data_IF_703255905361
#
_entry.id   IF_703255905361
#
_cell.length_a   1.000
_cell.length_b   1.000
_cell.length_c   1.000
_cell.angle_alpha   90.00
_cell.angle_beta   90.00
_cell.angle_gamma   90.00
#
_symmetry.space_group_name_H-M   'P 1'
#
loop_
_entity.id
_entity.type
_entity.pdbx_description
1 polymer ?
#
# COMPACT_ATOMS: atom_id res chain seq x y z
N UNK A 1 -6.73 -10.69 12.75
CA UNK A 1 -7.95 -10.38 12.07
C UNK A 1 -9.14 -10.61 12.58
N UNK A 2 -10.17 -9.92 12.42
CA UNK A 2 -11.56 -10.20 12.77
C UNK A 2 -12.40 -10.44 11.31
N UNK A 3 -13.44 -11.56 11.46
CA UNK A 3 -14.31 -11.59 10.23
C UNK A 3 -16.08 -11.01 11.10
N UNK A 4 -16.44 -10.74 10.44
CA UNK A 4 -17.61 -9.88 11.02
C UNK A 4 -18.74 -10.62 9.59
N UNK A 5 -19.97 -11.41 9.46
CA UNK A 5 -20.80 -11.83 8.69
C UNK A 5 -21.99 -10.61 8.66
N UNK A 6 -22.14 -10.19 7.71
CA UNK A 6 -23.24 -9.00 7.03
C UNK A 6 -24.32 -9.78 6.38
N UNK A 7 -24.87 -9.68 5.85
CA UNK A 7 -26.35 -9.78 5.46
C UNK A 7 -26.22 -9.79 3.67
N UNK A 8 -25.47 -9.57 3.13
CA UNK A 8 -24.65 -9.00 1.65
C UNK A 8 -23.30 -10.02 1.63
N UNK A 9 -22.39 -10.13 2.85
CA UNK A 9 -21.02 -10.02 2.29
C UNK A 9 -20.71 -10.82 3.67
N UNK A 10 -19.07 -10.43 3.98
CA UNK A 10 -18.29 -10.61 5.33
C UNK A 10 -17.64 -9.43 5.12
N UNK A 11 -17.55 -8.93 6.10
CA UNK A 11 -16.35 -7.51 6.93
C UNK A 11 -15.28 -7.60 7.47
N UNK A 12 -13.96 -7.41 6.95
CA UNK A 12 -12.95 -8.01 7.46
C UNK A 12 -12.22 -6.30 8.29
N UNK A 13 -11.92 -6.89 9.49
CA UNK A 13 -11.15 -6.49 10.46
C UNK A 13 -10.03 -6.37 10.56
N UNK A 14 -8.78 -5.55 10.69
CA UNK A 14 -7.92 -5.96 10.66
C UNK A 14 -6.61 -4.74 11.49
N UNK A 15 -6.26 -4.80 12.62
CA UNK A 15 -5.59 -4.32 13.65
C UNK A 15 -5.80 -4.04 15.24
N UNK A 16 -5.34 -2.95 16.12
CA UNK A 16 -4.17 -2.06 15.52
C UNK A 16 -3.50 -3.08 15.43
N UNK A 17 -2.81 -2.41 14.29
CA UNK A 17 -0.96 -3.12 13.86
C UNK A 17 0.15 -2.10 13.52
N UNK A 18 1.60 -1.86 13.53
CA UNK A 18 2.10 -1.11 13.48
C UNK A 18 2.23 -0.51 11.86
N UNK A 19 2.60 0.77 11.89
CA UNK A 19 2.27 1.22 10.64
C UNK A 19 3.83 1.70 10.47
N UNK A 20 4.62 1.71 11.46
CA UNK A 20 5.84 1.57 11.21
C UNK A 20 7.00 0.91 11.36
N UNK A 21 7.67 0.15 11.06
CA UNK A 21 8.69 -1.15 11.49
C UNK A 21 9.52 -0.95 11.35
N UNK A 22 10.94 -1.80 11.96
CA UNK A 22 12.24 -1.27 11.94
C UNK A 22 12.99 -2.64 11.08
N UNK A 23 13.71 -2.63 10.10
CA UNK A 23 14.75 -2.86 9.44
C UNK A 23 16.14 -2.92 10.27
N UNK A 24 16.46 -4.53 10.43
CA UNK A 24 17.27 -4.36 11.21
C UNK A 24 18.63 -5.10 10.74
N UNK A 25 18.66 -5.03 9.37
CA UNK A 25 19.49 -5.03 8.37
C UNK A 25 20.12 -3.72 8.20
N UNK A 26 19.71 -2.38 8.08
CA UNK A 26 19.67 -1.18 7.69
C UNK A 26 19.51 -0.19 9.07
N UNK A 27 19.01 -0.95 10.19
CA UNK A 27 19.01 -0.22 11.69
C UNK A 27 18.18 1.17 11.37
N UNK A 28 16.88 1.14 10.68
CA UNK A 28 16.20 2.23 10.28
C UNK A 28 14.79 1.64 10.41
N UNK A 29 13.89 2.69 11.12
CA UNK A 29 12.55 3.01 10.68
C UNK A 29 11.89 2.81 9.18
N UNK A 30 11.30 2.33 8.90
CA UNK A 30 10.27 2.12 7.23
C UNK A 30 8.82 2.63 7.12
N UNK A 31 8.71 2.81 6.47
CA UNK A 31 7.30 2.95 5.98
C UNK A 31 6.20 1.76 5.69
N UNK A 32 6.15 0.96 6.46
CA UNK A 32 5.84 -0.36 6.05
C UNK A 32 4.14 -0.59 6.36
N UNK A 33 3.51 -0.14 5.92
CA UNK A 33 2.03 0.11 5.95
C UNK A 33 1.07 0.50 4.21
N UNK A 34 -0.06 0.20 4.51
CA UNK A 34 -1.01 0.48 3.26
C UNK A 34 -1.58 1.61 3.55
N UNK A 35 -1.48 2.82 4.37
CA UNK A 35 -2.60 3.97 4.80
C UNK A 35 -2.43 4.46 2.81
N UNK A 36 -1.59 5.43 2.49
CA UNK A 36 -2.43 5.56 1.31
C UNK A 36 -3.24 4.83 0.55
N UNK A 37 -2.22 3.45 0.13
CA UNK A 37 -2.98 2.38 -0.75
C UNK A 37 -4.52 2.06 -0.53
N UNK A 38 -4.43 2.22 1.31
CA UNK A 38 -6.07 1.81 1.21
C UNK A 38 -7.05 2.97 0.80
N UNK A 39 -6.61 4.35 1.33
CA UNK A 39 -7.18 5.50 1.65
C UNK A 39 -8.33 6.20 0.24
N UNK A 40 -6.76 5.68 -0.35
CA UNK A 40 -7.07 6.61 -2.13
C UNK A 40 -6.91 5.45 -2.98
N UNK A 41 -6.84 3.64 -3.12
CA UNK A 41 -7.37 2.89 -3.64
C UNK A 41 -8.67 1.53 -3.36
N UNK A 42 -8.64 1.54 -2.50
CA UNK A 42 -9.84 0.89 -1.67
C UNK A 42 -11.43 1.11 -2.13
N UNK A 43 -11.33 1.49 -3.25
CA UNK A 43 -12.64 1.72 -3.56
C UNK A 43 -13.49 0.80 -4.80
N UNK A 44 -14.86 0.12 -4.23
CA UNK A 44 -15.42 -0.30 -4.96
C UNK A 44 -17.05 -0.05 -4.45
N UNK A 45 -17.91 -1.11 -5.09
CA UNK A 45 -19.23 -0.89 -4.23
C UNK A 45 -19.73 -1.10 -3.35
N UNK A 46 -18.56 -2.08 -2.08
CA UNK A 46 -18.61 -1.98 -0.96
C UNK A 46 -17.51 -1.76 0.06
N UNK A 47 -16.61 -0.75 -0.79
CA UNK A 47 -15.59 -0.24 0.14
C UNK A 47 -15.67 1.10 -0.31
N UNK A 48 -15.91 1.96 0.90
CA UNK A 48 -15.49 3.56 0.89
C UNK A 48 -13.85 3.89 1.58
N UNK A 49 -13.41 4.26 0.23
CA UNK A 49 -12.38 4.79 0.79
C UNK A 49 -11.12 4.95 1.99
N UNK A 50 -11.85 6.39 2.35
CA UNK A 50 -11.65 6.98 3.29
C UNK A 50 -12.30 6.33 4.61
N UNK A 51 -13.31 5.50 4.66
CA UNK A 51 -13.15 4.43 6.07
C UNK A 51 -12.70 3.55 5.50
N UNK A 52 -11.73 2.68 4.93
CA UNK A 52 -11.09 1.40 4.63
C UNK A 52 -10.07 1.88 5.68
N UNK A 53 -9.18 2.66 6.26
CA UNK A 53 -8.14 2.61 7.10
C UNK A 53 -8.62 3.87 7.84
N UNK A 54 -8.33 3.38 9.39
CA UNK A 54 -8.29 4.41 10.70
C UNK A 54 -6.84 4.66 11.37
N UNK A 55 -6.98 5.55 12.30
CA UNK A 55 -5.86 4.93 13.56
C UNK A 55 -6.27 3.71 14.16
N UNK A 56 -5.45 2.85 14.83
CA UNK A 56 -6.25 2.17 15.98
C UNK A 56 -6.77 2.05 16.47
N UNK A 57 -7.21 3.06 17.24
CA UNK A 57 -8.16 3.51 17.86
C UNK A 57 -9.41 3.62 17.25
N UNK A 58 -9.42 3.48 15.87
CA UNK A 58 -10.48 3.84 14.81
C UNK A 58 -10.94 5.17 14.94
N UNK A 59 -10.27 6.39 15.15
CA UNK A 59 -10.47 7.56 14.56
C UNK A 59 -10.18 7.67 13.10
N UNK A 60 -10.70 8.69 12.42
CA UNK A 60 -10.62 8.91 11.12
C UNK A 60 -8.77 9.17 10.96
N UNK A 61 -8.48 9.36 10.18
CA UNK A 61 -7.00 9.91 9.63
C UNK A 61 -7.01 11.07 8.47
N UNK A 62 -6.39 12.49 8.96
CA UNK A 62 -6.79 13.59 8.41
C UNK A 62 -6.33 13.31 7.03
N UNK A 63 -7.28 13.86 5.84
CA UNK A 63 -7.34 13.70 4.76
C UNK A 63 -6.24 14.47 4.09
N UNK A 64 -5.74 15.74 4.34
CA UNK A 64 -5.01 16.44 4.17
C UNK A 64 -3.28 16.13 4.70
N UNK A 65 -3.39 15.40 5.47
CA UNK A 65 -2.07 14.54 5.91
C UNK A 65 -1.73 13.29 4.84
N UNK A 66 -3.05 12.62 4.97
CA UNK A 66 -2.50 11.34 3.71
C UNK A 66 -2.45 11.90 2.08
N UNK A 67 -3.36 12.77 1.89
CA UNK A 67 -2.72 13.53 0.65
C UNK A 67 -0.91 13.98 0.23
N UNK A 68 -0.62 15.04 1.38
CA UNK A 68 0.53 15.40 1.86
C UNK A 68 1.97 13.73 1.34
N UNK A 69 0.87 13.27 2.29
CA UNK A 69 2.09 11.54 2.14
C UNK A 69 2.24 10.88 0.83
N UNK A 70 0.86 10.69 0.06
CA UNK A 70 0.92 10.32 -1.51
C UNK A 70 2.04 11.39 -1.86
N UNK A 71 2.06 12.72 -2.37
CA UNK A 71 2.92 13.50 -2.73
C UNK A 71 4.36 12.83 -2.35
N UNK A 72 4.78 13.10 -0.92
CA UNK A 72 6.00 12.54 -0.68
C UNK A 72 6.75 11.20 -1.30
N UNK A 73 5.92 10.46 -1.63
CA UNK A 73 5.52 9.12 -2.24
C UNK A 73 5.66 9.27 -4.07
N UNK A 74 5.44 10.26 -4.57
CA UNK A 74 5.20 10.48 -5.75
C UNK A 74 6.91 11.07 -6.29
N UNK A 75 6.89 12.63 -5.01
CA UNK A 75 8.37 12.88 -5.16
C UNK A 75 9.30 11.66 -4.87
N UNK A 76 9.67 11.54 -4.23
CA UNK A 76 10.72 10.24 -3.91
C UNK A 76 10.57 9.27 -4.82
N UNK A 77 9.68 9.02 -5.88
CA UNK A 77 9.60 7.63 -6.74
C UNK A 77 10.59 7.92 -8.06
N UNK A 78 10.89 6.75 -8.58
CA UNK A 78 12.25 6.48 -9.51
C UNK A 78 10.94 5.41 -10.54
N UNK A 79 10.88 6.30 -11.38
CA UNK A 79 9.93 5.43 -12.56
C UNK A 79 10.88 5.14 -13.75
N UNK A 80 11.56 3.70 -13.58
CA UNK A 80 12.31 3.08 -15.06
C UNK A 80 11.23 2.67 -15.40
N UNK A 81 12.00 3.25 -17.00
CA UNK A 81 10.78 2.48 -18.39
C UNK A 81 11.27 1.40 -18.42
N UNK A 82 10.37 0.32 -18.60
CA UNK A 82 11.02 -1.29 -18.75
C UNK A 82 11.40 -1.54 -20.38
N UNK A 83 12.46 -2.32 -20.40
CA UNK A 83 12.70 -2.87 -21.60
C UNK A 83 12.56 -4.14 -21.74
N UNK A 84 12.43 -5.16 -22.31
CA UNK A 84 12.26 -6.49 -22.74
C UNK A 84 13.69 -7.00 -22.10
N UNK A 85 13.71 -8.15 -21.40
CA UNK A 85 15.03 -8.82 -20.50
C UNK A 85 15.54 -7.96 -19.21
N UNK A 86 14.49 -7.03 -18.65
CA UNK A 86 14.77 -6.39 -17.12
C UNK A 86 14.88 -7.22 -16.36
N UNK A 87 15.36 -7.58 -15.59
CA UNK A 87 15.31 -7.49 -14.18
C UNK A 87 15.28 -6.88 -13.21
N UNK A 88 14.64 -6.61 -12.33
CA UNK A 88 14.55 -5.78 -11.25
C UNK A 88 14.33 -6.78 -9.67
N UNK A 89 15.38 -6.30 -8.49
CA UNK A 89 15.34 -6.94 -7.68
C UNK A 89 14.84 -5.95 -6.41
N UNK A 90 14.04 -5.91 -5.98
CA UNK A 90 13.35 -5.07 -4.75
C UNK A 90 13.78 -5.76 -3.51
N UNK A 91 14.47 -4.88 -2.77
CA UNK A 91 14.21 -5.03 -1.13
C UNK A 91 12.71 -5.07 -0.87
N UNK A 92 12.21 -5.98 -0.45
CA UNK A 92 10.33 -5.66 -0.13
C UNK A 92 10.56 -4.54 1.84
N UNK A 93 11.49 -5.06 2.68
CA UNK A 93 11.49 -4.35 3.75
C UNK A 93 12.06 -2.66 3.55
N UNK A 94 12.62 -2.56 2.42
CA UNK A 94 12.87 -0.98 2.03
C UNK A 94 12.28 0.05 0.67
N UNK A 95 11.88 -0.60 0.33
CA UNK A 95 10.73 -0.37 -1.05
C UNK A 95 9.18 -0.45 -1.21
N UNK A 96 8.75 0.52 -1.53
CA UNK A 96 7.47 0.64 -1.64
C UNK A 96 7.34 0.17 -3.58
N UNK A 97 6.23 -0.20 -4.42
CA UNK A 97 6.72 -0.42 -5.31
C UNK A 97 4.80 0.06 -5.64
N UNK A 98 4.47 0.54 -7.01
CA UNK A 98 3.14 1.28 -7.66
C UNK A 98 3.52 0.99 -9.18
N UNK A 99 2.53 1.11 -10.02
CA UNK A 99 2.10 1.09 -11.28
C UNK A 99 1.59 1.94 -11.85
N UNK A 100 2.37 2.75 -13.21
CA UNK A 100 1.65 3.47 -13.67
C UNK A 100 0.69 2.91 -14.65
N UNK A 101 -0.60 3.53 -15.07
CA UNK A 101 -1.68 3.66 -16.08
C UNK A 101 -0.76 3.04 -17.45
N UNK A 102 -0.87 2.24 -18.47
CA UNK A 102 -0.36 1.56 -19.84
C UNK A 102 -1.75 1.29 -20.70
N UNK A 103 -0.97 1.19 -21.82
CA UNK A 103 -1.63 1.16 -22.96
C UNK A 103 -1.43 -0.39 -23.30
N UNK A 104 -2.05 -1.46 -23.43
CA UNK A 104 -1.34 -2.83 -23.40
C UNK A 104 -1.24 -3.31 -25.30
N UNK A 105 -0.43 -3.83 -25.47
CA UNK A 105 0.11 -5.40 -24.67
C UNK A 105 1.26 -5.31 -23.74
N UNK A 106 1.41 -5.01 -22.58
CA UNK A 106 2.06 -5.51 -21.48
C UNK A 106 2.49 -6.63 -20.49
N UNK A 107 3.41 -7.31 -20.43
CA UNK A 107 3.89 -8.42 -19.71
C UNK A 107 4.70 -7.82 -18.64
N UNK A 108 4.68 -8.27 -17.69
CA UNK A 108 5.83 -8.22 -16.19
C UNK A 108 5.32 -9.67 -15.17
N UNK A 109 6.42 -10.54 -15.07
CA UNK A 109 6.70 -11.45 -14.39
C UNK A 109 6.99 -11.27 -13.07
N UNK A 110 6.81 -11.61 -12.01
CA UNK A 110 7.28 -11.69 -10.56
C UNK A 110 7.60 -12.83 -9.61
N UNK A 111 8.37 -13.09 -8.83
CA UNK A 111 9.35 -14.30 -7.78
C UNK A 111 9.28 -12.91 -6.59
N UNK A 112 8.83 -14.59 -5.68
CA UNK A 112 8.61 -13.94 -4.05
C UNK A 112 9.71 -15.03 -3.44
N UNK A 113 10.64 -14.04 -2.47
CA UNK A 113 11.45 -14.63 -1.62
C UNK A 113 10.95 -14.53 -0.52
N UNK A 114 11.18 -15.55 0.50
CA UNK A 114 10.49 -16.08 1.94
C UNK A 114 11.03 -14.36 2.89
#
# INVERSE_FOLDING_TARGET
MKLEWLSNGVKTVMGPIPAIKYDKSRQRKIWFNSMVAAYTGWEDSRNDPVKAVTFGDGQPLPADIIYDCLKILEDECVPIPWKKGDVMLIDNLATLHSRRSFDPPRRVLASLCK
#
